data_IF_492980971011
#
_entry.id   IF_492980971011
#
_cell.length_a   1.000
_cell.length_b   1.000
_cell.length_c   1.000
_cell.angle_alpha   90.00
_cell.angle_beta   90.00
_cell.angle_gamma   90.00
#
_symmetry.space_group_name_H-M   'P 1'
#
loop_
_entity.id
_entity.type
_entity.pdbx_description
1 polymer ?
#
# COMPACT_ATOMS: atom_id res chain seq x y z
N UNK A 1 27.77 -16.30 41.20
CA UNK A 1 27.84 -17.16 40.15
C UNK A 1 26.52 -17.81 39.57
N UNK A 2 26.94 -17.12 38.03
CA UNK A 2 25.53 -16.90 37.50
C UNK A 2 23.96 -17.88 37.30
N UNK A 3 23.08 -17.73 37.52
CA UNK A 3 21.69 -18.82 36.92
C UNK A 3 21.50 -18.18 35.65
N UNK A 4 22.27 -18.60 34.73
CA UNK A 4 21.92 -18.72 33.39
C UNK A 4 21.67 -20.47 32.83
N UNK A 5 20.65 -20.92 32.52
CA UNK A 5 20.48 -21.80 31.69
C UNK A 5 19.57 -22.82 31.88
N UNK A 6 18.09 -22.22 32.34
CA UNK A 6 17.08 -23.32 32.10
C UNK A 6 16.11 -22.10 31.16
N UNK A 7 15.96 -22.56 29.96
CA UNK A 7 15.14 -22.10 28.60
C UNK A 7 13.89 -22.68 29.26
N UNK A 8 13.25 -21.61 28.82
CA UNK A 8 11.41 -21.87 29.41
C UNK A 8 10.99 -22.78 28.64
N UNK A 9 10.12 -24.00 29.53
CA UNK A 9 9.74 -24.91 28.52
C UNK A 9 9.14 -24.52 27.03
N UNK A 10 9.06 -25.44 26.36
CA UNK A 10 8.40 -25.12 24.75
C UNK A 10 7.21 -25.81 24.87
N UNK A 11 6.09 -24.78 24.72
CA UNK A 11 4.57 -25.36 24.31
C UNK A 11 4.68 -25.11 22.58
N UNK A 12 3.51 -26.64 22.36
CA UNK A 12 3.46 -26.29 20.67
C UNK A 12 1.93 -25.16 20.49
N UNK A 13 2.08 -24.97 19.67
CA UNK A 13 1.13 -23.93 18.55
C UNK A 13 0.35 -24.44 17.48
N UNK A 14 -0.87 -24.54 17.29
CA UNK A 14 -1.48 -25.39 16.07
C UNK A 14 -2.41 -23.85 15.47
N UNK A 15 -1.82 -23.95 14.71
CA UNK A 15 -2.31 -22.52 13.70
C UNK A 15 -3.59 -22.90 12.93
N UNK A 16 -4.97 -22.71 12.76
CA UNK A 16 -5.82 -23.09 12.11
C UNK A 16 -6.53 -21.49 11.81
N UNK A 17 -6.35 -21.42 10.53
CA UNK A 17 -7.19 -20.27 9.59
C UNK A 17 -8.11 -21.23 9.08
N UNK A 18 -9.07 -20.53 9.09
CA UNK A 18 -10.64 -20.36 8.24
C UNK A 18 -10.48 -19.49 7.22
N UNK A 19 -10.10 -19.84 6.00
CA UNK A 19 -10.10 -19.11 4.85
C UNK A 19 -10.30 -19.92 3.55
N UNK A 20 -11.35 -19.55 3.16
CA UNK A 20 -12.15 -20.14 1.95
C UNK A 20 -11.37 -19.76 0.39
N UNK A 21 -9.48 -19.34 0.75
CA UNK A 21 -8.96 -18.67 0.01
C UNK A 21 -8.50 -18.96 -1.58
N UNK A 22 -9.26 -18.43 -3.05
CA UNK A 22 -8.60 -19.23 -3.69
C UNK A 22 -7.18 -18.38 -4.14
N UNK A 23 -6.65 -17.53 -3.72
CA UNK A 23 -5.62 -17.05 -3.80
C UNK A 23 -4.17 -17.93 -3.41
N UNK A 24 -4.75 -18.20 -2.05
CA UNK A 24 -3.46 -17.97 -0.50
C UNK A 24 -3.10 -19.59 -0.35
N UNK A 25 -4.69 -20.46 -0.63
CA UNK A 25 -4.97 -22.49 -0.32
C UNK A 25 -3.88 -21.80 1.23
N UNK A 26 -3.41 -22.97 1.47
CA UNK A 26 -2.89 -23.37 2.64
C UNK A 26 -1.64 -22.72 2.95
N UNK A 27 -1.02 -21.81 1.80
CA UNK A 27 0.04 -21.06 1.91
C UNK A 27 0.15 -19.67 2.34
N UNK A 28 -1.13 -19.18 2.65
CA UNK A 28 -0.46 -18.38 4.20
C UNK A 28 -0.11 -17.70 4.91
N UNK A 29 0.88 -16.46 4.82
CA UNK A 29 2.18 -16.47 5.87
C UNK A 29 1.41 -16.31 7.36
N UNK A 30 1.87 -16.61 8.30
CA UNK A 30 1.53 -16.22 9.92
C UNK A 30 3.17 -16.12 10.35
N UNK A 31 3.05 -15.08 10.71
CA UNK A 31 3.78 -13.86 11.74
C UNK A 31 3.65 -14.54 13.28
N UNK A 32 4.42 -15.21 14.16
CA UNK A 32 4.86 -14.84 15.52
C UNK A 32 5.38 -14.41 15.76
N UNK A 33 5.26 -13.25 16.63
CA UNK A 33 6.00 -12.06 17.50
C UNK A 33 6.10 -12.50 18.65
N UNK A 34 7.65 -11.81 19.16
CA UNK A 34 7.34 -12.30 21.05
C UNK A 34 6.45 -11.05 21.89
N UNK A 35 6.53 -10.92 22.94
CA UNK A 35 5.85 -9.93 23.82
C UNK A 35 6.71 -8.35 23.57
N UNK A 36 7.43 -8.30 23.03
CA UNK A 36 8.19 -7.08 22.62
C UNK A 36 8.12 -6.86 20.62
N UNK A 37 7.39 -7.61 20.08
CA UNK A 37 6.68 -7.82 18.53
C UNK A 37 7.99 -7.48 18.10
N UNK A 38 8.99 -8.95 18.51
CA UNK A 38 9.93 -9.01 17.48
C UNK A 38 9.55 -10.66 16.98
N UNK A 39 9.61 -10.26 15.53
CA UNK A 39 9.58 -11.89 14.79
C UNK A 39 10.24 -12.83 15.43
N UNK A 40 9.75 -13.99 15.59
CA UNK A 40 10.45 -14.81 16.14
C UNK A 40 10.11 -16.22 15.26
N UNK A 41 8.95 -16.27 15.00
CA UNK A 41 8.76 -17.33 13.87
C UNK A 41 8.07 -16.92 12.58
N UNK A 42 7.89 -17.42 11.56
CA UNK A 42 7.22 -17.42 10.44
C UNK A 42 6.17 -18.90 9.85
N UNK A 43 5.43 -19.41 9.88
CA UNK A 43 4.72 -20.34 9.54
C UNK A 43 3.72 -19.63 8.14
N UNK A 44 2.62 -21.89 7.95
CA UNK A 44 2.27 -21.26 6.97
C UNK A 44 0.56 -21.62 7.68
N UNK A 45 -0.50 -21.49 6.95
CA UNK A 45 -1.96 -22.38 7.58
C UNK A 45 -1.42 -23.81 7.13
N UNK A 46 -2.28 -24.31 8.50
CA UNK A 46 -2.12 -25.74 9.32
C UNK A 46 -0.84 -26.14 9.83
N UNK A 47 0.21 -25.16 10.12
CA UNK A 47 1.58 -25.62 10.59
C UNK A 47 1.35 -25.73 12.06
N UNK A 48 2.22 -26.76 12.99
CA UNK A 48 2.60 -26.92 14.00
C UNK A 48 4.01 -26.48 14.31
N UNK A 49 3.79 -25.45 15.51
CA UNK A 49 5.16 -24.75 15.98
C UNK A 49 5.88 -25.04 17.71
N UNK A 50 7.03 -25.45 17.72
CA UNK A 50 7.52 -24.96 19.14
C UNK A 50 8.14 -23.64 19.32
N UNK A 51 6.96 -23.13 20.45
CA UNK A 51 7.95 -22.11 21.22
C UNK A 51 8.12 -21.83 22.81
N UNK A 52 9.01 -21.34 23.07
CA UNK A 52 9.14 -21.09 24.55
C UNK A 52 7.85 -20.83 25.10
N UNK A 53 7.70 -21.05 26.26
CA UNK A 53 6.85 -20.33 27.00
C UNK A 53 6.60 -18.70 27.33
N UNK A 54 5.65 -17.95 26.69
CA UNK A 54 5.88 -17.02 26.95
C UNK A 54 4.37 -16.41 26.42
N UNK A 55 4.13 -15.08 25.91
CA UNK A 55 2.99 -14.20 25.53
C UNK A 55 3.66 -14.15 23.81
N UNK A 56 2.83 -14.44 22.85
CA UNK A 56 2.92 -13.87 21.46
C UNK A 56 1.92 -13.51 20.51
N UNK A 57 2.13 -12.70 19.66
CA UNK A 57 1.24 -12.43 18.99
C UNK A 57 1.70 -12.99 17.51
N UNK A 58 0.55 -13.22 17.24
CA UNK A 58 -0.17 -14.40 16.07
C UNK A 58 -0.67 -13.66 14.92
N UNK A 59 0.01 -13.41 13.71
CA UNK A 59 -0.96 -12.62 12.95
C UNK A 59 -0.65 -12.98 11.43
N UNK A 60 -1.48 -13.03 10.27
CA UNK A 60 -1.60 -12.89 9.19
C UNK A 60 -2.15 -11.96 8.14
N UNK A 61 -1.82 -11.73 6.82
CA UNK A 61 -2.81 -10.93 6.19
C UNK A 61 -3.71 -11.93 5.57
N UNK A 62 -4.77 -11.48 5.16
CA UNK A 62 -5.81 -12.55 4.64
C UNK A 62 -5.95 -11.67 3.54
N UNK A 63 -7.11 -12.59 2.93
CA UNK A 63 -7.97 -12.36 1.20
C UNK A 63 -8.54 -10.88 1.69
N UNK A 64 -9.36 -10.63 2.32
CA UNK A 64 -9.78 -9.44 2.85
C UNK A 64 -8.85 -8.08 2.88
N UNK A 65 -7.81 -8.59 2.87
CA UNK A 65 -6.60 -7.84 2.87
C UNK A 65 -5.71 -6.91 4.54
N UNK A 66 -6.54 -7.74 5.29
CA UNK A 66 -6.80 -7.49 6.53
C UNK A 66 -5.71 -8.09 7.49
N UNK A 67 -4.84 -7.45 8.22
CA UNK A 67 -3.76 -8.22 9.10
C UNK A 67 -4.82 -8.68 10.23
N UNK A 68 -5.17 -9.54 10.31
CA UNK A 68 -5.71 -10.65 11.21
C UNK A 68 -4.76 -10.98 12.29
N UNK A 69 -4.65 -10.89 13.70
CA UNK A 69 -3.98 -10.90 14.59
C UNK A 69 -4.95 -11.86 15.81
N UNK A 70 -4.19 -12.26 16.62
CA UNK A 70 -4.83 -12.89 18.23
C UNK A 70 -3.17 -13.14 18.86
N UNK A 71 -3.43 -12.41 20.37
CA UNK A 71 -3.02 -12.75 20.96
C UNK A 71 -2.48 -14.08 22.32
N UNK A 72 -2.12 -14.96 21.64
CA UNK A 72 -1.79 -15.88 22.58
C UNK A 72 -0.74 -15.82 23.69
N UNK A 73 -1.47 -16.89 24.68
CA UNK A 73 -0.16 -17.34 25.68
C UNK A 73 0.20 -19.06 25.75
N UNK A 74 1.41 -19.13 25.60
CA UNK A 74 1.81 -20.40 24.93
C UNK A 74 2.40 -20.85 26.38
N UNK A 75 2.05 -22.01 26.91
CA UNK A 75 2.38 -22.44 28.13
C UNK A 75 3.18 -24.06 27.80
N UNK A 76 4.46 -24.04 28.56
CA UNK A 76 5.67 -25.32 28.74
C UNK A 76 4.68 -26.65 28.66
N UNK A 77 4.80 -27.75 27.72
CA UNK A 77 4.17 -28.70 27.64
C UNK A 77 2.56 -28.84 27.04
N UNK A 78 1.93 -27.54 26.86
CA UNK A 78 0.66 -28.07 26.68
C UNK A 78 0.58 -27.80 25.01
N UNK A 79 -0.57 -27.86 24.36
CA UNK A 79 -0.69 -27.59 23.03
C UNK A 79 -1.91 -26.58 22.52
N UNK A 80 -1.45 -25.27 22.68
CA UNK A 80 -2.40 -24.04 21.91
C UNK A 80 -3.36 -24.01 20.88
N UNK A 81 -4.29 -23.81 20.37
CA UNK A 81 -5.19 -24.26 19.49
C UNK A 81 -5.19 -22.66 19.11
N UNK A 82 -4.68 -22.00 17.72
CA UNK A 82 -4.59 -20.36 17.51
C UNK A 82 -5.91 -20.46 16.59
N UNK A 83 -6.72 -19.70 16.51
CA UNK A 83 -8.09 -19.16 15.51
C UNK A 83 -7.66 -18.16 15.36
N UNK A 84 -7.31 -17.55 14.32
CA UNK A 84 -7.32 -16.12 13.81
C UNK A 84 -8.50 -15.62 13.78
N UNK A 85 -9.46 -14.63 14.16
CA UNK A 85 -10.75 -14.63 13.83
C UNK A 85 -11.41 -14.20 12.28
N UNK A 86 -11.75 -14.44 11.58
CA UNK A 86 -12.02 -14.32 10.54
C UNK A 86 -13.49 -13.62 10.02
N UNK A 87 -13.56 -12.55 10.11
CA UNK A 87 -15.30 -11.59 10.46
C UNK A 87 -15.85 -12.64 8.92
N UNK A 88 -16.77 -13.17 8.96
CA UNK A 88 -17.62 -13.76 7.40
C UNK A 88 -17.66 -12.52 6.23
N UNK A 89 -16.82 -12.58 5.14
CA UNK A 89 -17.25 -11.90 4.18
C UNK A 89 -18.45 -12.09 3.74
N UNK A 90 -19.67 -11.69 3.61
CA UNK A 90 -21.06 -12.34 2.88
C UNK A 90 -20.54 -12.85 1.44
N UNK A 91 -21.21 -13.81 0.90
CA UNK A 91 -20.58 -14.40 -0.27
C UNK A 91 -21.14 -13.33 -1.18
N UNK A 92 -20.20 -13.05 -2.11
CA UNK A 92 -20.16 -12.31 -3.15
C UNK A 92 -21.00 -13.46 -4.31
N UNK A 93 -21.84 -13.90 -4.72
CA UNK A 93 -22.30 -14.46 -5.44
C UNK A 93 -21.95 -13.86 -6.87
N UNK A 94 -21.16 -14.47 -7.83
CA UNK A 94 -20.63 -13.88 -9.17
C UNK A 94 -21.99 -14.10 -10.24
N UNK A 95 -22.50 -12.51 -10.65
CA UNK A 95 -23.50 -12.56 -11.61
C UNK A 95 -22.53 -13.01 -13.12
N UNK A 96 -22.73 -14.08 -14.08
CA UNK A 96 -23.23 -14.61 -15.11
C UNK A 96 -23.41 -13.52 -16.01
N UNK A 97 -23.12 -13.16 -16.83
CA UNK A 97 -23.00 -11.88 -17.71
C UNK A 97 -24.60 -12.26 -18.32
N UNK A 98 -25.39 -11.08 -18.25
CA UNK A 98 -26.51 -10.40 -18.80
C UNK A 98 -26.36 -9.05 -18.97
N UNK A 99 -26.32 -8.51 -20.05
CA UNK A 99 -26.69 -6.85 -20.22
C UNK A 99 -27.91 -6.49 -19.96
N UNK A 100 -28.74 -6.32 -19.14
CA UNK A 100 -29.54 -4.97 -19.24
C UNK A 100 -29.20 -3.44 -18.59
N UNK A 101 -29.15 -2.30 -19.33
CA UNK A 101 -29.08 -1.24 -19.43
C UNK A 101 -29.76 -0.80 -17.72
N UNK A 102 -29.17 -0.22 -16.62
CA UNK A 102 -29.48 0.13 -15.13
C UNK A 102 -29.82 1.84 -15.51
N UNK A 103 -31.06 1.74 -14.56
CA UNK A 103 -31.63 3.14 -14.08
C UNK A 103 -30.89 3.56 -13.12
N UNK A 104 -30.25 4.83 -13.03
CA UNK A 104 -29.28 6.01 -12.42
C UNK A 104 -29.68 5.77 -10.25
N UNK A 105 -30.24 4.62 -10.09
CA UNK A 105 -30.60 4.57 -8.74
C UNK A 105 -30.44 3.66 -7.97
N UNK A 106 -29.37 3.00 -8.41
CA UNK A 106 -28.84 1.62 -7.84
C UNK A 106 -27.51 1.91 -7.53
N UNK A 107 -26.83 3.31 -7.40
CA UNK A 107 -25.46 2.94 -6.56
C UNK A 107 -25.41 2.23 -5.45
N UNK A 108 -24.45 1.24 -4.93
CA UNK A 108 -23.97 1.09 -3.71
C UNK A 108 -23.09 1.85 -2.91
N UNK A 109 -24.39 1.65 -1.94
CA UNK A 109 -24.01 2.84 -0.70
C UNK A 109 -22.48 2.25 0.11
N UNK A 110 -22.02 2.79 0.59
CA UNK A 110 -20.53 3.15 1.44
C UNK A 110 -21.59 2.53 3.24
N UNK A 111 -21.43 0.79 3.44
CA UNK A 111 -22.35 0.78 4.61
C UNK A 111 -20.99 0.97 5.89
N UNK A 112 -21.91 0.70 6.98
CA UNK A 112 -20.92 1.08 8.29
C UNK A 112 -19.78 -0.07 7.92
N UNK A 113 -20.25 -1.17 7.55
CA UNK A 113 -19.02 -2.08 8.08
C UNK A 113 -17.73 -2.13 6.98
N UNK A 114 -17.90 -1.72 6.10
CA UNK A 114 -16.93 -0.88 5.04
C UNK A 114 -15.97 0.05 5.97
N UNK A 115 -16.50 0.78 6.69
CA UNK A 115 -15.50 1.90 7.96
C UNK A 115 -14.93 0.75 8.59
N UNK A 116 -15.53 0.05 9.28
CA UNK A 116 -14.57 -1.10 9.81
C UNK A 116 -13.48 -1.80 9.46
N UNK A 117 -13.93 -1.97 8.15
CA UNK A 117 -12.80 -2.87 7.56
C UNK A 117 -11.93 -1.57 7.32
N UNK A 118 -11.66 -0.68 7.33
CA UNK A 118 -10.22 0.37 6.98
C UNK A 118 -9.35 0.25 8.39
N UNK A 119 -10.37 -0.09 9.55
CA UNK A 119 -9.72 0.89 10.80
C UNK A 119 -9.02 -0.24 11.97
N UNK A 120 -9.17 -1.36 11.87
CA UNK A 120 -8.57 -2.30 12.45
C UNK A 120 -7.22 -2.86 12.53
N UNK A 121 -6.47 -2.23 13.28
CA UNK A 121 -5.48 -1.16 13.84
C UNK A 121 -6.07 -0.77 15.01
N UNK A 122 -5.41 -1.43 16.60
CA UNK A 122 -5.97 -0.84 17.58
C UNK A 122 -6.13 0.42 18.45
N UNK A 123 -7.50 0.68 18.85
CA UNK A 123 -7.74 2.16 19.18
C UNK A 123 -6.75 2.16 20.43
N UNK A 124 -5.85 3.14 20.21
CA UNK A 124 -4.64 3.22 21.54
C UNK A 124 -3.76 4.75 20.94
N UNK A 125 -4.28 5.77 20.74
CA UNK A 125 -3.61 6.90 20.69
C UNK A 125 -4.66 8.51 20.09
N UNK A 126 -5.57 8.35 21.40
CA UNK A 126 -5.85 10.05 21.43
C UNK A 126 -6.27 11.15 20.53
N UNK A 127 -7.62 11.42 20.61
CA UNK A 127 -8.18 13.14 20.33
C UNK A 127 -7.02 14.12 19.65
N UNK A 128 -6.94 13.94 18.20
CA UNK A 128 -6.81 15.15 17.94
C UNK A 128 -7.81 15.35 16.11
N UNK A 129 -8.76 14.55 15.91
CA UNK A 129 -9.96 15.26 15.18
C UNK A 129 -10.12 16.65 14.94
N UNK A 130 -9.98 17.34 16.14
CA UNK A 130 -10.19 18.79 15.90
C UNK A 130 -9.20 19.64 15.58
N UNK A 131 -8.00 19.11 15.14
CA UNK A 131 -7.06 20.01 14.48
C UNK A 131 -6.97 19.52 13.59
N UNK A 132 -7.20 18.34 12.79
CA UNK A 132 -7.13 18.45 11.35
C UNK A 132 -8.54 18.70 10.27
N UNK A 133 -7.94 19.90 9.31
CA UNK A 133 -8.88 20.51 8.34
C UNK A 133 -8.58 20.24 6.96
N UNK A 134 -9.81 19.61 6.34
CA UNK A 134 -9.15 19.57 4.73
C UNK A 134 -9.08 21.14 4.29
N UNK A 135 -8.13 20.81 3.01
CA UNK A 135 -8.02 22.15 2.83
C UNK A 135 -8.24 22.21 1.19
N UNK A 136 -7.69 21.44 0.63
CA UNK A 136 -7.76 21.29 -0.78
C UNK A 136 -7.72 19.80 -1.76
N UNK A 137 -8.91 19.82 -2.91
CA UNK A 137 -8.69 18.19 -3.37
C UNK A 137 -8.38 18.23 -4.72
N UNK A 138 -7.46 17.94 -5.42
CA UNK A 138 -7.38 17.61 -6.80
C UNK A 138 -7.66 16.18 -7.25
N UNK A 139 -8.23 16.64 -8.18
CA UNK A 139 -8.69 15.00 -9.10
C UNK A 139 -9.60 13.85 -8.55
N UNK A 140 -10.02 14.69 -7.31
CA UNK A 140 -10.66 13.94 -6.52
C UNK A 140 -12.31 14.42 -5.68
N UNK A 141 -12.95 14.00 -5.60
CA UNK A 141 -13.88 14.57 -4.70
C UNK A 141 -14.27 13.93 -2.98
N UNK A 142 -14.16 14.62 -2.28
CA UNK A 142 -14.99 13.79 -0.96
C UNK A 142 -16.32 13.31 -0.91
N UNK A 143 -16.73 12.18 -0.26
CA UNK A 143 -17.88 11.77 -0.63
C UNK A 143 -18.10 11.40 0.83
N UNK A 144 -17.56 11.07 2.04
CA UNK A 144 -17.86 10.98 2.97
C UNK A 144 -16.67 11.68 4.23
N UNK A 145 -16.89 11.83 5.55
CA UNK A 145 -16.13 12.31 6.27
C UNK A 145 -16.40 11.77 7.80
N UNK A 146 -15.72 11.61 8.26
CA UNK A 146 -15.90 10.97 9.97
C UNK A 146 -14.50 12.12 10.83
N UNK A 147 -14.86 11.48 12.05
CA UNK A 147 -13.54 12.48 13.01
C UNK A 147 -12.30 12.00 12.46
N UNK A 148 -12.21 10.32 12.31
CA UNK A 148 -11.03 9.59 11.89
C UNK A 148 -10.52 9.32 10.06
N UNK A 149 -11.77 9.12 10.04
CA UNK A 149 -11.22 8.74 8.32
C UNK A 149 -12.18 9.92 7.39
N UNK A 150 -11.64 9.86 6.27
CA UNK A 150 -12.30 10.64 4.69
C UNK A 150 -12.09 9.69 3.29
N UNK A 151 -12.95 9.83 3.05
CA UNK A 151 -13.23 8.61 1.94
C UNK A 151 -13.11 9.99 0.55
N UNK A 152 -12.31 9.59 -0.43
CA UNK A 152 -12.11 10.22 -1.43
C UNK A 152 -12.85 9.16 -2.37
N UNK A 153 -13.27 10.25 -3.91
CA UNK A 153 -13.57 9.16 -5.05
C UNK A 153 -12.87 10.21 -5.78
N UNK A 154 -12.41 9.21 -7.21
CA UNK A 154 -11.55 9.85 -8.39
C UNK A 154 -12.90 10.47 -9.52
N UNK A 155 -12.95 11.64 -9.64
CA UNK A 155 -13.02 12.48 -11.03
C UNK A 155 -13.51 11.25 -11.57
N UNK A 156 -14.46 11.77 -13.14
CA UNK A 156 -14.88 11.09 -14.14
C UNK A 156 -13.77 11.10 -15.30
N UNK A 157 -12.47 11.96 -15.23
CA UNK A 157 -11.59 11.89 -15.54
C UNK A 157 -10.45 12.67 -14.63
N UNK A 158 -9.04 12.11 -14.83
CA UNK A 158 -7.62 12.95 -14.15
C UNK A 158 -6.52 13.31 -14.93
N UNK A 159 -5.68 14.18 -14.77
CA UNK A 159 -5.14 14.82 -15.79
C UNK A 159 -3.42 14.61 -15.21
N UNK A 160 -3.49 14.38 -13.92
CA UNK A 160 -2.25 14.63 -12.74
C UNK A 160 -3.04 13.71 -11.54
N UNK A 161 -1.97 13.24 -11.04
CA UNK A 161 -2.15 12.22 -9.38
C UNK A 161 -2.80 12.93 -8.57
N UNK A 162 -4.42 12.45 -8.19
CA UNK A 162 -5.11 12.94 -7.14
C UNK A 162 -4.39 13.41 -5.97
N UNK A 163 -5.04 14.16 -5.20
CA UNK A 163 -4.34 14.18 -3.72
C UNK A 163 -5.33 15.33 -3.35
N UNK A 164 -5.04 15.04 -2.16
CA UNK A 164 -5.81 16.10 -0.85
C UNK A 164 -4.42 16.66 -0.09
N UNK A 165 -5.04 18.06 0.40
CA UNK A 165 -4.09 18.76 1.25
C UNK A 165 -4.88 18.95 2.58
N UNK A 166 -4.29 18.91 3.79
CA UNK A 166 -4.83 18.78 5.13
C UNK A 166 -4.03 20.23 5.42
N UNK A 167 -4.48 20.76 6.86
CA UNK A 167 -3.84 21.68 8.32
C UNK A 167 -3.76 20.51 8.82
N UNK A 168 -2.83 20.53 9.60
CA UNK A 168 -2.95 19.92 10.62
C UNK A 168 -2.45 20.87 11.87
N UNK A 169 -2.58 21.84 12.59
CA UNK A 169 -2.43 22.80 13.78
C UNK A 169 -1.67 23.74 12.67
N UNK A 170 -0.51 24.19 12.75
CA UNK A 170 0.33 25.10 12.35
C UNK A 170 0.93 24.70 10.78
N UNK A 171 0.78 23.21 10.61
CA UNK A 171 1.20 22.88 9.35
C UNK A 171 0.32 22.27 8.12
N UNK A 172 1.13 22.39 7.13
CA UNK A 172 -0.23 21.85 5.69
C UNK A 172 0.67 20.45 5.85
N UNK A 173 -0.13 19.41 5.10
CA UNK A 173 0.58 18.41 4.47
C UNK A 173 -0.21 17.84 3.43
N UNK A 174 0.15 17.35 2.20
CA UNK A 174 0.02 16.72 1.29
C UNK A 174 0.08 15.58 0.92
N UNK A 175 -0.88 14.56 0.76
CA UNK A 175 -1.20 13.28 0.23
C UNK A 175 -1.58 13.06 -1.23
N UNK A 176 -0.89 12.15 -1.50
CA UNK A 176 -1.52 11.37 -3.14
C UNK A 176 -2.72 10.35 -2.66
N UNK A 177 -3.46 10.30 -3.94
CA UNK A 177 -4.44 9.42 -3.32
C UNK A 177 -4.47 8.23 -4.45
N UNK A 178 -4.37 6.95 -3.84
CA UNK A 178 -4.28 6.01 -4.82
C UNK A 178 -5.83 5.68 -5.40
N UNK A 179 -6.45 7.06 -6.24
CA UNK A 179 -7.78 6.56 -7.01
C UNK A 179 -7.14 6.00 -8.32
N UNK A 180 -8.87 5.57 -9.02
CA UNK A 180 -8.59 4.81 -10.16
C UNK A 180 -9.33 5.77 -10.88
N UNK A 181 -9.67 6.54 -12.01
CA UNK A 181 -10.94 6.69 -12.91
C UNK A 181 -11.46 6.04 -13.19
N UNK A 182 -11.66 4.55 -13.70
CA UNK A 182 -12.27 3.57 -14.62
C UNK A 182 -12.90 2.97 -13.60
N UNK A 183 -12.88 2.85 -12.86
CA UNK A 183 -13.60 1.77 -11.58
C UNK A 183 -15.20 2.35 -11.26
N UNK A 184 -15.70 3.46 -11.25
CA UNK A 184 -16.93 3.95 -11.09
C UNK A 184 -16.45 4.13 -9.26
N UNK A 185 -18.38 3.70 -8.34
CA UNK A 185 -18.23 4.06 -6.93
C UNK A 185 -18.72 2.52 -6.88
N UNK A 186 -17.91 1.87 -5.69
CA UNK A 186 -16.67 2.27 -4.85
C UNK A 186 -15.41 2.48 -5.34
N UNK A 187 -14.99 1.45 -6.51
CA UNK A 187 -14.10 0.55 -6.97
C UNK A 187 -12.91 2.32 -7.03
N UNK A 188 -13.62 3.06 -7.24
CA UNK A 188 -12.53 4.25 -7.43
C UNK A 188 -12.61 5.31 -6.46
N UNK A 189 -12.66 4.91 -5.66
CA UNK A 189 -12.65 5.72 -3.93
C UNK A 189 -11.13 5.03 -3.04
N UNK A 190 -10.27 5.72 -2.49
CA UNK A 190 -9.68 5.77 -1.33
C UNK A 190 -10.19 6.00 0.19
N UNK A 191 -9.36 5.70 1.30
CA UNK A 191 -9.67 6.28 2.57
C UNK A 191 -8.10 6.94 3.02
N UNK A 192 -8.21 8.25 3.50
CA UNK A 192 -7.08 9.14 4.16
C UNK A 192 -7.81 8.90 5.66
N UNK A 193 -6.56 8.37 6.61
CA UNK A 193 -6.39 8.74 7.81
C UNK A 193 -4.90 8.93 8.02
N UNK A 194 -5.34 10.05 9.39
CA UNK A 194 -4.24 10.59 9.94
C UNK A 194 -3.86 10.37 11.43
N UNK A 195 -2.79 9.73 12.17
CA UNK A 195 -2.43 8.87 12.99
C UNK A 195 -1.18 9.52 13.53
N UNK A 196 -1.25 9.71 14.29
CA UNK A 196 -0.11 10.27 15.50
C UNK A 196 0.50 8.80 16.49
N UNK A 197 2.12 8.36 15.79
CA UNK A 197 2.56 7.40 15.97
C UNK A 197 3.80 7.56 17.04
N UNK A 198 3.94 7.02 17.38
CA UNK A 198 5.86 7.71 18.05
C UNK A 198 6.73 8.87 17.42
N UNK A 199 6.64 8.22 16.08
CA UNK A 199 7.50 8.83 15.05
C UNK A 199 6.84 10.34 14.70
N UNK A 200 5.50 10.48 14.85
CA UNK A 200 5.36 11.63 14.80
C UNK A 200 3.27 12.01 13.69
N UNK A 201 3.18 12.46 13.20
CA UNK A 201 1.74 12.68 12.35
C UNK A 201 2.17 12.41 10.75
N UNK A 202 1.07 10.80 10.91
CA UNK A 202 1.11 10.68 9.52
C UNK A 202 -0.18 10.84 8.81
N UNK A 203 -0.18 10.90 7.56
CA UNK A 203 -1.10 10.46 7.20
C UNK A 203 -0.86 9.26 5.90
N UNK A 204 -2.09 8.43 5.89
CA UNK A 204 -2.45 7.02 5.23
C UNK A 204 -3.61 7.61 4.28
N UNK A 205 -3.15 6.82 2.91
CA UNK A 205 -3.85 6.75 1.86
C UNK A 205 -4.24 5.35 1.71
N UNK A 206 -5.41 4.45 1.85
CA UNK A 206 -5.55 3.74 1.94
C UNK A 206 -6.63 3.22 0.64
N UNK A 207 -6.40 2.08 -0.32
CA UNK A 207 -6.87 1.55 -1.46
C UNK A 207 -8.44 1.23 -0.99
N UNK A 208 -9.68 1.20 -1.41
CA UNK A 208 -10.44 0.48 -0.65
C UNK A 208 -10.43 -1.07 -0.96
N UNK A 209 -11.08 -1.96 0.11
CA UNK A 209 -11.40 -3.10 0.09
C UNK A 209 -12.47 -3.43 -1.46
N UNK A 210 -12.69 -2.92 -1.81
CA UNK A 210 -13.48 -3.65 -3.66
C UNK A 210 -12.69 -3.50 -4.05
N UNK A 211 -11.39 -2.71 -4.29
CA UNK A 211 -10.10 -3.33 -5.32
C UNK A 211 -9.46 -4.07 -4.38
N UNK A 212 -9.60 -5.79 -4.80
CA UNK A 212 -9.99 -6.52 -3.71
C UNK A 212 -8.08 -6.87 -4.04
N UNK A 213 -7.71 -7.30 -5.00
CA UNK A 213 -5.71 -7.13 -5.71
C UNK A 213 -5.13 -6.19 -5.02
N UNK A 214 -5.38 -4.78 -5.38
CA UNK A 214 -4.55 -3.61 -4.65
C UNK A 214 -4.58 -3.33 -3.89
N UNK A 215 -6.20 -3.45 -2.70
CA UNK A 215 -5.93 -3.50 -1.58
C UNK A 215 -5.17 -4.52 -1.12
N UNK A 216 -4.85 -5.74 -0.96
CA UNK A 216 -4.29 -6.34 -0.58
C UNK A 216 -2.81 -6.52 -0.67
N UNK A 217 -2.00 -5.72 -1.84
CA UNK A 217 -0.93 -5.69 -2.39
C UNK A 217 -0.32 -4.38 -1.42
N UNK A 218 -1.50 -3.54 -1.13
CA UNK A 218 -1.26 -2.42 -0.57
C UNK A 218 -1.02 -2.92 1.01
N UNK A 219 -1.68 -3.56 1.63
CA UNK A 219 -1.47 -4.58 3.34
C UNK A 219 -0.23 -5.37 2.66
N UNK A 220 0.42 -5.48 2.32
CA UNK A 220 1.50 -6.73 1.82
C UNK A 220 2.74 -5.79 2.13
N UNK A 221 2.40 -4.40 1.55
CA UNK A 221 3.45 -3.89 1.04
C UNK A 221 3.78 -3.18 2.86
N UNK A 222 2.24 -2.67 2.90
CA UNK A 222 2.53 -1.83 4.34
C UNK A 222 2.72 -2.54 5.75
N UNK A 223 2.60 -4.19 5.29
CA UNK A 223 3.00 -5.00 6.76
C UNK A 223 4.24 -5.73 6.51
N UNK A 224 5.48 -5.55 5.05
CA UNK A 224 6.38 -5.71 5.20
C UNK A 224 6.23 -7.19 4.62
N UNK A 225 5.49 -7.52 4.00
CA UNK A 225 5.14 -9.14 3.66
C UNK A 225 5.92 -8.65 1.69
N UNK A 226 6.64 -8.66 1.62
CA UNK A 226 7.52 -8.24 0.03
C UNK A 226 7.07 -9.06 -0.68
N UNK A 227 7.53 -10.31 -0.59
CA UNK A 227 8.10 -11.33 -1.51
C UNK A 227 6.76 -12.33 -1.81
N UNK A 228 5.58 -12.31 -0.81
CA UNK A 228 4.04 -12.84 -1.21
C UNK A 228 3.78 -11.86 -1.93
N UNK A 229 3.81 -10.11 -1.62
CA UNK A 229 3.43 -9.20 -2.34
C UNK A 229 3.50 -8.84 -4.13
N UNK A 230 4.82 -9.65 -4.22
CA UNK A 230 5.52 -9.85 -5.62
C UNK A 230 5.16 -11.15 -5.50
N UNK A 231 4.48 -11.99 -5.25
CA UNK A 231 3.75 -13.22 -6.25
C UNK A 231 2.73 -13.30 -6.12
N UNK A 232 1.96 -12.61 -5.41
CA UNK A 232 0.57 -12.06 -5.68
C UNK A 232 0.66 -11.44 -7.37
N UNK A 233 1.56 -10.11 -7.04
CA UNK A 233 1.87 -9.48 -8.60
C UNK A 233 1.27 -9.96 -9.13
N UNK A 234 2.52 -10.76 -9.39
CA UNK A 234 2.56 -11.62 -10.37
C UNK A 234 1.60 -12.63 -10.52
N UNK A 235 1.04 -13.34 -9.89
CA UNK A 235 -0.08 -14.00 -10.65
C UNK A 235 -1.52 -13.49 -10.81
N UNK A 236 -1.44 -12.28 -10.39
CA UNK A 236 -2.45 -11.09 -10.72
C UNK A 236 -2.03 -10.02 -11.99
N UNK A 237 -0.93 -10.23 -12.62
CA UNK A 237 -0.38 -9.39 -13.85
C UNK A 237 -1.26 -9.40 -14.76
N UNK A 238 -1.90 -10.53 -15.29
CA UNK A 238 -3.00 -9.91 -16.04
C UNK A 238 -4.27 -9.56 -15.86
N UNK A 239 -4.50 -9.56 -14.31
CA UNK A 239 -6.01 -8.68 -13.57
C UNK A 239 -5.63 -7.66 -13.76
N UNK A 240 -4.36 -7.15 -13.80
CA UNK A 240 -4.07 -5.69 -13.46
C UNK A 240 -3.36 -5.08 -14.71
N UNK A 241 -3.16 -6.20 -16.00
CA UNK A 241 -2.99 -5.70 -17.24
C UNK A 241 -4.45 -5.63 -17.93
N UNK A 242 -5.12 -6.19 -18.17
CA UNK A 242 -5.98 -6.99 -19.31
C UNK A 242 -7.69 -5.79 -18.61
N UNK A 243 -7.41 -5.47 -17.61
CA UNK A 243 -8.61 -4.12 -17.02
C UNK A 243 -8.14 -2.59 -17.18
N UNK A 244 -6.63 -2.19 -16.95
CA UNK A 244 -7.03 -0.86 -17.15
C UNK A 244 -7.11 0.28 -16.00
N UNK A 245 -8.31 -0.76 -15.47
CA UNK A 245 -9.74 -0.31 -14.46
C UNK A 245 -9.12 0.55 -12.96
N UNK A 246 -8.25 0.19 -13.04
CA UNK A 246 -6.96 0.46 -11.49
C UNK A 246 -5.58 0.73 -11.88
N UNK A 247 -5.21 1.51 -12.70
CA UNK A 247 -3.68 1.84 -12.46
C UNK A 247 -2.57 2.48 -11.51
N UNK A 248 -3.43 2.73 -10.57
CA UNK A 248 -2.86 3.17 -9.42
C UNK A 248 -2.16 1.19 -8.37
N UNK A 249 -3.28 0.61 -8.75
CA UNK A 249 -2.97 -0.94 -8.23
C UNK A 249 -1.73 -1.84 -8.99
N UNK A 250 -2.16 -1.55 -10.91
CA UNK A 250 -0.98 -1.59 -11.55
C UNK A 250 0.07 -0.92 -11.14
N UNK A 251 0.14 0.15 -10.89
CA UNK A 251 1.78 1.01 -10.51
C UNK A 251 2.14 0.25 -9.04
N UNK A 252 1.35 -0.23 -8.51
CA UNK A 252 1.63 -0.46 -6.68
C UNK A 252 2.64 -2.42 -6.53
N UNK A 253 1.43 -2.75 -7.59
CA UNK A 253 1.91 -4.36 -8.39
C UNK A 253 3.77 -4.35 -9.03
N UNK A 254 3.82 -3.12 -10.19
CA UNK A 254 4.61 -3.07 -10.58
C UNK A 254 6.14 -2.62 -9.29
N UNK A 255 5.63 -1.78 -8.59
CA UNK A 255 6.53 -1.33 -7.77
C UNK A 255 7.19 -2.84 -6.66
N UNK A 256 5.98 -3.84 -6.11
CA UNK A 256 6.40 -4.75 -5.38
C UNK A 256 7.12 -5.86 -6.42
N UNK A 257 7.10 -5.63 -7.59
CA UNK A 257 7.79 -6.83 -7.87
C UNK A 257 9.07 -6.30 -8.74
N UNK A 258 9.24 -4.94 -8.60
CA UNK A 258 10.54 -4.18 -8.60
C UNK A 258 11.55 -4.30 -7.46
N UNK A 259 11.01 -3.62 -6.26
CA UNK A 259 11.64 -4.26 -5.23
C UNK A 259 11.94 -5.98 -5.01
N UNK A 260 11.38 -6.54 -5.59
CA UNK A 260 11.57 -8.28 -5.56
C UNK A 260 12.81 -8.42 -6.57
N UNK A 261 13.08 -7.69 -7.02
CA UNK A 261 13.53 -8.39 -8.37
C UNK A 261 12.81 -8.71 -9.82
N UNK A 262 11.69 -8.52 -9.64
CA UNK A 262 10.93 -9.48 -10.50
C UNK A 262 10.47 -9.26 -11.90
N UNK A 263 10.20 -7.85 -11.43
CA UNK A 263 9.62 -6.67 -12.62
C UNK A 263 10.13 -7.06 -14.15
N UNK A 264 11.72 -7.44 -14.28
CA UNK A 264 12.42 -7.83 -15.70
C UNK A 264 11.07 -8.29 -16.78
N UNK A 265 10.51 -9.53 -16.38
CA UNK A 265 9.67 -10.50 -16.81
C UNK A 265 8.61 -9.78 -17.58
N UNK A 266 8.06 -8.53 -17.13
CA UNK A 266 7.44 -7.87 -17.01
C UNK A 266 7.07 -5.93 -17.97
N UNK A 267 8.24 -6.18 -18.60
CA UNK A 267 8.39 -4.73 -19.42
C UNK A 267 7.86 -4.12 -20.09
N UNK A 268 6.85 -5.22 -20.82
CA UNK A 268 5.83 -4.44 -22.18
C UNK A 268 4.76 -4.39 -21.29
N UNK A 269 4.31 -4.60 -20.11
CA UNK A 269 3.39 -4.32 -18.92
C UNK A 269 3.80 -2.78 -18.57
N UNK A 270 5.04 -2.95 -18.31
CA UNK A 270 5.51 -1.31 -17.25
C UNK A 270 5.83 -0.37 -18.40
N UNK A 271 5.92 -1.15 -19.44
CA UNK A 271 5.65 -0.07 -20.98
C UNK A 271 4.43 0.94 -21.28
N UNK A 272 3.53 -0.31 -21.36
CA UNK A 272 1.87 0.14 -21.68
C UNK A 272 1.55 1.31 -20.14
N UNK A 273 2.28 0.82 -19.10
CA UNK A 273 1.72 1.84 -17.98
C UNK A 273 2.46 2.93 -17.68
N UNK A 274 3.33 3.19 -18.66
CA UNK A 274 4.38 4.35 -18.54
C UNK A 274 3.59 5.48 -20.21
N UNK A 275 2.93 4.36 -21.00
CA UNK A 275 2.65 5.07 -22.44
C UNK A 275 1.65 5.76 -21.85
N UNK A 276 0.03 4.63 -21.35
CA UNK A 276 -0.91 4.47 -21.81
C UNK A 276 -1.66 5.68 -20.64
N UNK A 277 -1.29 5.20 -19.55
CA UNK A 277 -1.41 6.20 -18.20
C UNK A 277 -0.52 6.90 -17.51
N UNK A 278 -0.69 8.36 -18.95
CA UNK A 278 -0.31 9.39 -18.79
C UNK A 278 -0.08 10.23 -17.65
N UNK A 279 -1.51 10.55 -16.77
CA UNK A 279 -1.63 10.75 -15.82
C UNK A 279 -0.59 10.17 -14.17
N UNK A 280 -0.18 9.37 -14.35
CA UNK A 280 0.18 8.79 -13.06
C UNK A 280 2.21 8.35 -13.38
N UNK A 281 3.02 9.39 -12.79
CA UNK A 281 3.75 9.37 -13.72
C UNK A 281 5.15 8.09 -13.07
N UNK A 282 4.82 7.35 -12.41
CA UNK A 282 5.09 6.43 -11.65
C UNK A 282 5.70 4.94 -12.62
N UNK A 283 4.77 4.65 -13.37
CA UNK A 283 4.66 3.96 -14.90
C UNK A 283 6.11 4.43 -15.16
N UNK A 284 6.59 5.53 -15.87
CA UNK A 284 7.49 6.00 -16.13
C UNK A 284 9.04 5.93 -15.61
N UNK A 285 8.84 6.23 -14.10
CA UNK A 285 9.96 6.08 -13.34
C UNK A 285 10.64 4.24 -13.05
N UNK A 286 9.41 3.71 -13.09
CA UNK A 286 9.46 2.04 -13.08
C UNK A 286 10.45 1.79 -14.12
N UNK A 287 9.96 2.03 -15.19
CA UNK A 287 10.02 1.62 -16.68
C UNK A 287 12.09 2.34 -16.80
N UNK A 288 11.83 3.67 -16.61
CA UNK A 288 13.90 4.23 -16.69
C UNK A 288 14.52 3.35 -15.67
N UNK A 289 13.90 2.78 -14.30
CA UNK A 289 14.56 2.39 -13.61
C UNK A 289 15.30 0.69 -14.42
N UNK A 290 13.79 0.14 -14.75
CA UNK A 290 13.89 -1.05 -15.41
C UNK A 290 14.94 -1.29 -16.55
N UNK A 291 15.01 0.00 -17.41
CA UNK A 291 15.87 -0.13 -19.07
C UNK A 291 17.30 0.53 -18.46
N UNK A 292 17.37 1.37 -17.17
CA UNK A 292 18.74 1.76 -16.72
C UNK A 292 19.58 0.38 -16.18
N UNK A 293 18.65 -0.19 -15.46
CA UNK A 293 19.76 -2.03 -15.10
C UNK A 293 19.90 -2.27 -16.48
N UNK A 294 19.48 -2.24 -16.99
CA UNK A 294 19.74 -3.56 -18.31
C UNK A 294 20.79 -2.58 -19.57
N UNK A 295 21.33 -1.41 -18.70
CA UNK A 295 22.27 -0.66 -19.40
C UNK A 295 21.96 0.23 -20.40
N UNK A 296 20.77 0.46 -20.55
CA UNK A 296 20.42 1.29 -21.18
C UNK A 296 20.47 2.92 -20.98
N UNK A 297 21.78 3.37 -21.23
CA UNK A 297 21.85 4.91 -20.75
C UNK A 297 21.25 5.54 -21.93
N UNK A 298 20.08 5.88 -22.78
CA UNK A 298 19.80 6.26 -23.96
C UNK A 298 18.92 8.05 -23.18
N UNK A 299 18.99 8.74 -24.12
CA UNK A 299 18.40 9.65 -24.01
C UNK A 299 17.05 10.09 -23.88
N UNK A 300 16.50 8.57 -24.65
CA UNK A 300 15.11 8.47 -24.26
C UNK A 300 14.74 7.95 -22.75
N UNK A 301 15.74 6.93 -22.59
CA UNK A 301 15.43 6.79 -20.90
C UNK A 301 15.56 7.79 -19.55
N UNK A 302 16.25 8.67 -19.85
CA UNK A 302 16.74 9.81 -19.21
C UNK A 302 15.61 10.81 -19.34
N UNK A 303 15.16 10.83 -20.39
CA UNK A 303 13.51 11.98 -20.97
C UNK A 303 12.65 11.14 -19.82
N UNK A 304 12.42 9.80 -20.01
CA UNK A 304 11.16 9.47 -19.22
C UNK A 304 11.36 9.88 -17.75
N UNK A 305 12.81 9.89 -17.03
CA UNK A 305 12.92 10.04 -15.82
C UNK A 305 12.48 11.57 -15.89
N UNK A 306 12.98 12.54 -16.91
CA UNK A 306 12.56 13.93 -16.57
C UNK A 306 11.52 14.33 -16.56
N UNK A 307 10.89 13.72 -17.52
CA UNK A 307 9.19 14.02 -17.77
C UNK A 307 8.39 13.28 -16.04
N UNK A 308 9.09 13.07 -16.10
CA UNK A 308 8.50 12.06 -14.60
C UNK A 308 8.89 12.88 -13.27
N UNK A 309 9.85 13.69 -13.57
CA UNK A 309 10.39 14.65 -12.73
C UNK A 309 9.88 16.04 -12.25
N UNK A 310 8.90 16.59 -13.42
CA UNK A 310 7.91 17.46 -13.49
C UNK A 310 6.51 17.30 -12.55
N UNK A 311 6.08 15.78 -12.36
CA UNK A 311 5.01 15.25 -11.73
C UNK A 311 5.43 14.86 -10.14
N UNK A 312 3.59 14.87 -10.09
CA UNK A 312 3.91 13.96 -8.60
C UNK A 312 3.53 12.98 -8.62
N UNK A 313 4.30 12.27 -8.19
CA UNK A 313 4.47 10.32 -7.88
C UNK A 313 2.85 9.95 -7.10
N UNK A 314 2.63 9.22 -7.11
CA UNK A 314 1.79 8.56 -6.31
C UNK A 314 2.18 8.06 -5.14
N UNK A 315 3.21 7.05 -5.34
CA UNK A 315 4.15 6.44 -4.13
C UNK A 315 5.36 6.54 -3.93
N UNK A 316 5.56 6.59 -2.38
CA UNK A 316 6.25 7.50 -2.20
C UNK A 316 8.10 7.01 -2.30
N UNK A 317 8.12 5.54 -2.98
CA UNK A 317 9.14 4.69 -3.10
C UNK A 317 9.26 5.09 -4.44
N UNK A 318 8.71 5.41 -5.38
CA UNK A 318 8.40 6.00 -6.80
C UNK A 318 9.14 7.52 -6.75
N UNK A 319 8.93 8.01 -5.92
CA UNK A 319 9.88 9.02 -5.52
C UNK A 319 11.34 8.70 -5.39
N UNK A 320 11.68 8.34 -4.50
CA UNK A 320 13.40 7.92 -3.94
C UNK A 320 13.44 7.03 -5.44
N UNK A 321 13.56 6.36 -5.85
CA UNK A 321 13.70 5.70 -6.95
C UNK A 321 13.66 6.85 -8.04
N UNK A 322 13.42 7.97 -8.69
CA UNK A 322 13.66 8.86 -9.37
C UNK A 322 14.97 9.72 -8.85
N UNK A 323 15.21 9.73 -7.72
CA UNK A 323 15.66 10.77 -7.45
C UNK A 323 16.95 10.01 -7.32
N UNK A 324 17.14 8.58 -7.22
CA UNK A 324 18.54 7.76 -6.87
C UNK A 324 18.69 7.67 -8.89
N UNK A 325 17.83 7.44 -9.54
CA UNK A 325 18.34 7.21 -10.65
C UNK A 325 18.82 8.41 -11.64
N UNK A 326 18.12 9.72 -10.79
CA UNK A 326 18.38 11.41 -11.75
C UNK A 326 20.17 11.42 -10.90
N UNK A 327 20.40 10.94 -9.64
CA UNK A 327 21.77 11.26 -9.16
C UNK A 327 23.01 10.41 -9.72
N UNK A 328 22.58 9.28 -10.17
CA UNK A 328 23.59 7.81 -10.77
C UNK A 328 23.73 8.02 -12.00
N UNK A 329 23.10 8.26 -12.61
CA UNK A 329 22.86 8.57 -14.33
C UNK A 329 24.43 8.91 -14.69
N UNK A 330 25.08 8.17 -15.68
CA UNK A 330 26.61 7.79 -15.67
C UNK A 330 26.88 9.22 -16.85
N UNK A 331 25.97 9.66 -17.80
CA UNK A 331 26.28 10.71 -18.86
C UNK A 331 25.50 12.13 -17.98
N UNK A 332 26.33 13.14 -18.38
CA UNK A 332 25.34 14.54 -18.64
C UNK A 332 25.60 14.46 -20.38
N UNK A 333 23.80 14.50 -20.79
CA UNK A 333 23.73 14.76 -22.02
C UNK A 333 23.12 16.58 -22.30
N UNK A 334 23.81 16.99 -23.51
CA UNK A 334 23.86 18.37 -23.35
C UNK A 334 22.46 18.97 -23.60
N UNK A 335 22.16 19.88 -23.09
CA UNK A 335 21.01 20.65 -23.50
C UNK A 335 19.77 20.02 -22.70
N UNK A 336 19.71 19.35 -21.60
CA UNK A 336 18.86 18.30 -21.00
C UNK A 336 19.04 18.76 -19.04
N UNK A 337 18.42 19.41 -18.54
CA UNK A 337 18.15 19.66 -17.13
C UNK A 337 17.98 18.60 -16.34
N UNK A 338 18.84 18.03 -16.06
CA UNK A 338 19.09 16.75 -15.11
C UNK A 338 19.42 17.84 -13.57
N UNK A 339 20.11 18.40 -13.44
CA UNK A 339 20.62 19.21 -12.47
C UNK A 339 19.38 19.97 -11.91
N UNK A 340 18.28 20.70 -12.55
CA UNK A 340 17.32 21.57 -11.92
C UNK A 340 16.54 20.28 -11.69
N UNK A 341 16.28 18.94 -12.41
CA UNK A 341 14.93 18.47 -11.95
C UNK A 341 15.61 17.75 -10.55
N UNK A 342 16.90 17.40 -10.25
CA UNK A 342 17.60 16.95 -8.99
C UNK A 342 17.11 17.97 -8.14
N UNK A 343 17.33 18.95 -8.21
CA UNK A 343 17.08 19.90 -7.22
C UNK A 343 15.61 19.83 -6.78
N UNK A 344 14.61 20.34 -7.65
CA UNK A 344 13.31 20.44 -7.76
C UNK A 344 12.68 18.94 -6.65
N UNK A 345 13.69 17.80 -6.82
CA UNK A 345 13.26 16.54 -6.23
C UNK A 345 13.92 17.19 -4.73
N UNK A 346 15.41 17.58 -4.64
CA UNK A 346 15.95 17.49 -3.58
C UNK A 346 15.65 18.52 -2.60
N UNK A 347 14.90 19.29 -2.84
CA UNK A 347 14.37 20.56 -2.06
C UNK A 347 12.77 19.79 -1.70
N UNK A 348 12.29 19.20 -2.27
CA UNK A 348 10.86 18.53 -1.91
C UNK A 348 11.49 16.85 -0.84
N UNK A 349 12.31 17.02 -1.07
CA UNK A 349 12.49 15.27 -0.40
C UNK A 349 12.89 15.30 1.15
N UNK A 350 13.27 16.29 2.03
CA UNK A 350 13.23 16.54 3.46
C UNK A 350 11.87 16.56 3.95
N UNK A 351 11.21 16.91 3.15
CA UNK A 351 9.43 17.28 3.86
C UNK A 351 8.39 15.80 3.09
N UNK A 352 8.79 14.69 3.02
CA UNK A 352 8.59 13.65 2.28
C UNK A 352 8.32 12.73 3.93
N UNK A 353 7.04 12.36 3.82
CA UNK A 353 6.44 11.18 5.04
C UNK A 353 6.93 9.98 4.33
N UNK A 354 8.56 9.37 4.65
CA UNK A 354 8.75 8.14 4.12
C UNK A 354 8.23 7.12 4.80
N UNK A 355 7.41 6.70 5.47
CA UNK A 355 6.48 6.03 6.18
C UNK A 355 5.68 5.55 5.85
N UNK A 356 4.86 6.47 4.35
CA UNK A 356 3.82 7.05 4.12
C UNK A 356 3.67 5.77 2.82
N UNK A 357 2.83 4.86 2.55
CA UNK A 357 3.00 4.27 1.27
C UNK A 357 2.87 5.49 -0.31
N UNK A 358 2.03 5.81 -0.10
CA UNK A 358 1.47 6.98 -0.53
C UNK A 358 1.76 8.18 -0.61
N UNK A 359 2.84 9.05 -1.61
CA UNK A 359 3.81 10.06 -1.32
C UNK A 359 2.80 11.33 -0.28
N UNK A 360 3.29 11.15 0.42
CA UNK A 360 2.86 12.20 1.70
C UNK A 360 4.16 13.52 1.99
N UNK A 361 3.73 14.32 2.01
CA UNK A 361 4.66 15.15 1.98
C UNK A 361 4.10 17.12 2.73
N UNK A 362 4.74 17.23 3.81
CA UNK A 362 4.48 18.49 4.18
C UNK A 362 5.17 19.56 3.36
N UNK A 363 4.00 20.94 3.66
CA UNK A 363 4.37 21.86 3.20
C UNK A 363 5.44 22.48 4.07
N UNK A 364 6.70 23.43 3.14
CA UNK A 364 7.66 23.87 4.22
C UNK A 364 6.66 25.06 4.62
N UNK A 365 6.81 25.47 5.80
CA UNK A 365 6.16 26.32 6.68
C UNK A 365 6.72 27.56 5.87
N UNK A 366 5.65 28.62 5.33
CA UNK A 366 6.44 29.58 5.03
C UNK A 366 6.64 31.05 6.33
N UNK A 367 7.99 30.62 6.64
CA UNK A 367 8.70 31.55 7.39
C UNK A 367 10.25 30.96 7.41
N UNK A 368 10.75 31.68 6.51
CA UNK A 368 12.63 31.96 6.46
C UNK A 368 12.93 32.83 5.63
#
# INVERSE_FOLDING_TARGET
MSDRGKGRPNGQIALQLASDSVFFGNAIPIEIRDSRLRLVAKASASSTLDLPAGLYEVGAVLEDGRRHSAVVQVKGGERTLVQLPVEPTAPVESPTPEEPTLPDDQRPRFTRGMAAAVGTEAEAGLETAADVQLLEVDGASLVRETRTLRIFQCKSSVNAVPSALFRIGPRQLRISLPISPEGGTPSGSCAVRIDLTSTGIHAHAWITPQRTVANALQNMLSSGYLVEGARVADDAVALLRDKYEDPAGAALGALLLYKAGRLQRWESWVENLASDIVWLPDGKVLLAHLRYQRESTSDVVLGLALEASQRRMLYAESYSLLLDLLRHWPRETPGVDRPEAIRRLADTAPYIDWESVCLSQWQPSGDE
#
